data_IF_125330416061
#
_entry.id   IF_125330416061
#
_cell.length_a   1.000
_cell.length_b   1.000
_cell.length_c   1.000
_cell.angle_alpha   90.00
_cell.angle_beta   90.00
_cell.angle_gamma   90.00
#
_symmetry.space_group_name_H-M   'P 1'
#
loop_
_entity.id
_entity.type
_entity.pdbx_description
1 polymer ?
#
# COMPACT_ATOMS: atom_id res chain seq x y z
N UNK A 1 -6.51 -14.40 -5.29
CA UNK A 1 -5.78 -13.32 -6.03
C UNK A 1 -6.17 -12.47 -6.25
N UNK A 2 -5.99 -11.48 -5.13
CA UNK A 2 -7.00 -9.80 -5.31
C UNK A 2 -5.17 -9.11 -5.91
N UNK A 3 -4.44 -8.38 -4.83
CA UNK A 3 -3.66 -7.99 -5.79
C UNK A 3 -2.58 -8.21 -7.12
N UNK A 4 -3.12 -9.83 -7.72
CA UNK A 4 -2.18 -10.00 -8.91
C UNK A 4 -3.38 -9.29 -10.19
N UNK A 5 -4.41 -9.07 -9.86
CA UNK A 5 -5.52 -9.04 -10.62
C UNK A 5 -5.72 -7.86 -11.14
N UNK A 6 -4.73 -6.60 -11.04
CA UNK A 6 -4.67 -5.50 -11.30
C UNK A 6 -3.96 -5.65 -13.05
N UNK A 7 -3.89 -4.31 -14.20
CA UNK A 7 -3.82 -4.78 -15.10
C UNK A 7 -2.49 -4.08 -15.22
N UNK A 8 -2.35 -3.01 -14.54
CA UNK A 8 -1.19 -2.04 -14.15
C UNK A 8 -0.57 -1.69 -12.88
N UNK A 9 0.39 -1.60 -12.49
CA UNK A 9 0.91 -1.14 -11.09
C UNK A 9 -0.09 0.30 -10.45
N UNK A 10 -0.20 0.03 -9.06
CA UNK A 10 -0.94 1.07 -8.38
C UNK A 10 0.03 2.42 -8.11
N UNK A 11 0.47 3.44 -8.54
CA UNK A 11 1.46 4.34 -7.96
C UNK A 11 1.76 4.49 -6.64
N UNK A 12 0.85 3.71 -5.67
CA UNK A 12 1.07 3.65 -4.64
C UNK A 12 0.07 2.86 -3.68
N UNK A 13 0.07 1.94 -2.91
CA UNK A 13 -0.67 1.11 -1.80
C UNK A 13 -0.55 1.72 -0.71
N UNK A 14 -1.99 2.34 -0.34
CA UNK A 14 -2.22 2.71 1.21
C UNK A 14 -2.60 1.42 2.07
N UNK A 15 -2.37 0.81 2.79
CA UNK A 15 -2.34 -0.55 3.91
C UNK A 15 -2.90 0.35 5.26
N UNK A 16 -3.99 0.24 5.23
CA UNK A 16 -5.23 0.44 6.05
C UNK A 16 -5.49 -0.91 7.10
N UNK A 17 -6.26 -0.51 8.13
CA UNK A 17 -6.44 -1.75 8.96
C UNK A 17 -5.51 -2.68 9.20
N UNK A 18 -5.52 -3.36 10.77
CA UNK A 18 -4.66 -4.03 10.78
C UNK A 18 -4.20 -4.23 12.18
N UNK A 19 -3.82 -5.14 13.26
CA UNK A 19 -3.64 -5.22 15.13
C UNK A 19 -1.87 -4.94 14.60
N UNK A 20 -1.22 -4.31 15.39
CA UNK A 20 0.54 -4.73 15.68
C UNK A 20 0.96 -4.51 14.95
N UNK A 21 1.64 -5.59 14.24
CA UNK A 21 2.84 -5.00 13.53
C UNK A 21 2.25 -5.66 11.83
N UNK A 22 1.16 -6.28 11.75
CA UNK A 22 0.72 -6.81 10.82
C UNK A 22 0.27 -5.91 9.43
N UNK A 23 0.21 -4.81 9.22
CA UNK A 23 0.12 -3.48 8.46
C UNK A 23 1.90 -3.77 7.72
N UNK A 24 2.46 -3.57 8.54
CA UNK A 24 3.55 -3.24 8.28
C UNK A 24 4.52 -4.58 7.62
N UNK A 25 4.21 -5.76 8.18
CA UNK A 25 4.73 -6.85 7.52
C UNK A 25 4.13 -6.85 6.22
N UNK A 26 2.97 -6.45 6.19
CA UNK A 26 2.06 -6.78 4.94
C UNK A 26 2.19 -5.76 3.73
N UNK A 27 2.93 -4.62 4.09
CA UNK A 27 3.60 -3.84 2.96
C UNK A 27 4.70 -4.07 2.70
N UNK A 28 5.72 -5.30 3.18
CA UNK A 28 7.13 -5.48 3.03
C UNK A 28 6.40 -6.65 1.88
N UNK A 29 5.66 -7.21 2.33
CA UNK A 29 5.02 -8.24 1.19
C UNK A 29 4.91 -7.96 0.01
N UNK A 30 3.91 -6.63 -0.09
CA UNK A 30 3.92 -6.15 -1.37
C UNK A 30 5.12 -5.52 -2.09
N UNK A 31 5.72 -4.92 -1.52
CA UNK A 31 6.48 -4.24 -1.73
C UNK A 31 7.69 -5.26 -2.22
N UNK A 32 7.94 -6.73 -1.69
CA UNK A 32 8.46 -7.68 -2.34
C UNK A 32 8.32 -8.12 -3.71
N UNK A 33 7.21 -8.63 -3.23
CA UNK A 33 6.33 -9.62 -4.21
C UNK A 33 5.77 -9.15 -5.42
N UNK A 34 5.67 -7.19 -5.83
CA UNK A 34 4.82 -6.47 -6.54
C UNK A 34 6.12 -5.70 -7.13
N UNK A 35 6.40 -5.51 -6.48
CA UNK A 35 7.67 -3.99 -5.97
C UNK A 35 6.97 -2.80 -6.12
N UNK A 36 5.65 -2.69 -5.77
CA UNK A 36 4.83 -1.67 -5.38
C UNK A 36 5.51 -0.50 -4.43
N UNK A 37 5.16 0.95 -3.88
CA UNK A 37 5.84 1.40 -3.66
C UNK A 37 3.94 1.27 -2.38
N UNK A 38 4.49 1.43 -0.76
CA UNK A 38 3.69 1.36 0.18
C UNK A 38 4.14 2.22 0.94
N UNK A 39 2.48 2.59 1.44
CA UNK A 39 2.25 3.61 2.82
C UNK A 39 1.88 2.95 3.77
N UNK A 40 1.62 2.59 5.40
CA UNK A 40 1.09 2.39 5.96
C UNK A 40 0.98 3.96 7.03
N UNK A 41 0.00 4.57 6.96
CA UNK A 41 -0.40 5.79 7.35
C UNK A 41 -0.40 5.20 9.24
N UNK A 42 -0.13 6.16 9.84
CA UNK A 42 -0.63 6.41 11.47
C UNK A 42 -2.16 6.76 11.62
N UNK A 43 -2.97 6.67 12.58
CA UNK A 43 -3.95 7.49 12.66
C UNK A 43 -3.60 9.28 12.24
N UNK A 44 -4.76 9.76 12.18
CA UNK A 44 -4.80 11.09 11.53
C UNK A 44 -3.71 11.70 9.84
N UNK A 45 -2.89 11.11 9.94
CA UNK A 45 -2.26 11.07 8.94
C UNK A 45 -2.87 11.32 7.62
N UNK A 46 -2.70 12.25 7.09
CA UNK A 46 -3.34 12.98 5.79
C UNK A 46 -2.68 12.96 4.56
N UNK A 47 -2.79 12.30 3.72
CA UNK A 47 -2.42 12.16 2.13
C UNK A 47 -3.09 12.65 1.48
N UNK A 48 -2.32 14.24 0.47
CA UNK A 48 -2.62 14.60 -0.54
C UNK A 48 -2.66 13.29 -1.52
N UNK A 49 -3.66 13.15 -2.16
CA UNK A 49 -3.37 12.45 -3.91
C UNK A 49 -3.72 13.64 -4.87
N UNK A 50 -2.44 13.52 -6.31
CA UNK A 50 -2.71 14.13 -7.23
C UNK A 50 -2.89 13.02 -8.57
N UNK A 51 -3.62 14.18 -9.72
CA UNK A 51 -4.00 12.83 -10.35
C UNK A 51 -3.35 13.29 -11.72
N UNK A 52 -2.31 14.14 -11.40
CA UNK A 52 -1.43 14.35 -12.69
C UNK A 52 -0.15 13.38 -12.88
N UNK A 53 0.15 12.84 -13.80
CA UNK A 53 1.13 11.87 -14.35
C UNK A 53 2.23 11.90 -14.14
#
# INVERSE_FOLDING_TARGET
RWLSGFRSPPREVFIVHGEGEVPNLFAKVVEKEYGWKTTVPEYLTRIALSTDA
#
